data_IF_010684745468
#
_entry.id   IF_010684745468
#
_cell.length_a   1.000
_cell.length_b   1.000
_cell.length_c   1.000
_cell.angle_alpha   90.00
_cell.angle_beta   90.00
_cell.angle_gamma   90.00
#
_symmetry.space_group_name_H-M   'P 1'
#
loop_
_entity.id
_entity.type
_entity.pdbx_description
1 polymer ?
#
# COMPACT_ATOMS: atom_id res chain seq x y z
N UNK A 1 8.79 6.95 -0.43
CA UNK A 1 7.78 6.84 -0.45
C UNK A 1 7.35 6.42 -1.79
N UNK A 2 6.28 6.02 -1.87
CA UNK A 2 5.98 5.18 -3.24
C UNK A 2 4.64 5.89 -4.10
N UNK A 3 4.86 6.51 -4.89
CA UNK A 3 3.84 7.34 -5.64
C UNK A 3 3.27 7.16 -7.13
N UNK A 4 2.08 6.52 -7.01
CA UNK A 4 1.63 6.51 -8.31
C UNK A 4 0.98 7.72 -9.09
N UNK A 5 0.89 7.40 -10.70
CA UNK A 5 0.11 8.12 -11.84
C UNK A 5 -0.12 9.38 -11.17
N UNK A 6 0.79 10.61 -11.16
CA UNK A 6 0.30 11.82 -11.29
C UNK A 6 -0.18 12.32 -9.57
N UNK A 7 0.40 11.41 -9.10
CA UNK A 7 0.45 11.79 -7.52
C UNK A 7 -1.70 11.36 -6.89
N UNK A 8 -2.00 10.77 -7.60
CA UNK A 8 -3.10 9.94 -7.09
C UNK A 8 -3.15 9.09 -6.05
N UNK A 9 -2.11 8.41 -5.67
CA UNK A 9 -1.99 8.15 -4.59
C UNK A 9 -0.65 7.81 -4.26
N UNK A 10 -0.36 7.86 -2.72
CA UNK A 10 1.11 7.57 -2.17
C UNK A 10 1.15 6.75 -1.13
N UNK A 11 2.10 5.91 -1.24
CA UNK A 11 2.44 4.85 0.03
C UNK A 11 3.90 5.33 0.45
N UNK A 12 3.79 5.17 2.32
CA UNK A 12 4.86 5.45 3.54
C UNK A 12 5.15 4.23 3.81
N UNK A 13 6.51 3.96 3.83
CA UNK A 13 6.91 2.79 4.80
C UNK A 13 7.47 3.17 5.52
N UNK A 14 7.54 2.53 6.77
CA UNK A 14 8.40 3.24 8.40
C UNK A 14 8.29 1.99 8.76
N UNK A 15 10.01 2.23 9.43
CA UNK A 15 10.41 0.46 10.09
C UNK A 15 11.01 1.18 11.47
N UNK A 16 10.03 0.54 12.50
CA UNK A 16 10.03 1.06 13.83
C UNK A 16 10.31 -0.74 14.51
N UNK A 17 11.66 -0.84 15.10
CA UNK A 17 12.11 -2.17 15.60
C UNK A 17 11.82 -3.30 14.56
N UNK A 18 11.02 -3.88 14.62
CA UNK A 18 10.42 -5.21 13.51
C UNK A 18 9.42 -5.02 13.12
N UNK A 19 8.91 -4.13 12.96
CA UNK A 19 7.59 -3.91 12.35
C UNK A 19 8.11 -2.85 11.56
N UNK A 20 7.17 -3.01 10.17
CA UNK A 20 6.98 -2.23 9.25
C UNK A 20 5.64 -1.49 9.01
N UNK A 21 5.84 -0.04 9.07
CA UNK A 21 4.13 0.40 8.79
C UNK A 21 3.77 1.22 7.87
N UNK A 22 2.93 0.70 7.21
CA UNK A 22 2.57 0.86 6.00
C UNK A 22 1.34 2.16 5.71
N UNK A 23 1.78 2.93 5.35
CA UNK A 23 0.67 4.10 5.11
C UNK A 23 -0.10 4.60 3.47
N UNK A 24 -1.38 4.52 2.95
CA UNK A 24 -1.79 5.16 1.87
C UNK A 24 -2.69 6.33 1.77
N UNK A 25 -2.55 6.94 1.27
CA UNK A 25 -3.09 8.02 1.11
C UNK A 25 -3.22 8.34 -0.44
N UNK A 26 -4.48 8.74 -0.98
CA UNK A 26 -5.38 8.66 -2.37
C UNK A 26 -5.70 9.63 -2.66
N UNK A 27 -6.34 10.70 -3.79
CA UNK A 27 -7.16 11.30 -3.98
C UNK A 27 -8.58 11.17 -4.33
N UNK A 28 -8.66 9.89 -4.25
CA UNK A 28 -10.03 9.38 -4.08
C UNK A 28 -10.14 8.46 -5.57
N UNK A 29 -9.13 8.46 -6.53
CA UNK A 29 -9.70 7.71 -7.28
C UNK A 29 -8.75 6.36 -7.37
N UNK A 30 -7.88 6.29 -6.39
CA UNK A 30 -7.31 4.77 -6.11
C UNK A 30 -7.50 4.22 -4.63
N UNK A 31 -8.21 2.68 -4.91
CA UNK A 31 -8.92 2.40 -3.81
C UNK A 31 -7.67 1.85 -3.06
N UNK A 32 -7.11 2.67 -1.95
CA UNK A 32 -5.88 2.54 -1.23
C UNK A 32 -5.96 1.05 -0.12
N UNK A 33 -7.66 1.22 0.33
CA UNK A 33 -7.50 0.24 1.19
C UNK A 33 -7.25 -1.12 0.68
N UNK A 34 -7.89 -1.39 -0.78
CA UNK A 34 -8.06 -3.22 -1.42
C UNK A 34 -6.61 -2.89 -1.64
N UNK A 35 -5.78 -1.98 -2.00
CA UNK A 35 -4.44 -2.68 -2.09
C UNK A 35 -3.68 -2.87 -0.52
N UNK A 36 -4.09 -2.07 0.57
CA UNK A 36 -3.11 -2.60 1.53
C UNK A 36 -4.09 -3.93 2.50
N UNK A 37 -5.29 -3.93 1.95
CA UNK A 37 -5.87 -5.10 2.63
C UNK A 37 -4.92 -6.36 2.18
N UNK A 38 -4.47 -6.64 0.90
CA UNK A 38 -3.55 -7.66 0.63
C UNK A 38 -1.90 -7.72 1.92
N UNK A 39 -1.93 -6.88 2.55
CA UNK A 39 -0.95 -6.59 3.41
C UNK A 39 -1.45 -6.98 4.90
N UNK A 40 -2.43 -7.41 4.97
CA UNK A 40 -3.61 -7.82 6.53
C UNK A 40 -3.69 -5.90 6.76
N UNK A 41 -3.88 -5.04 5.95
CA UNK A 41 -4.24 -3.69 6.46
C UNK A 41 -5.45 -3.27 6.15
N UNK A 42 -6.05 -2.15 6.32
CA UNK A 42 -7.49 -1.90 6.29
C UNK A 42 -7.33 0.26 6.77
N UNK A 43 -8.80 0.46 6.80
CA UNK A 43 -8.82 2.00 6.53
C UNK A 43 -10.18 2.10 5.71
N UNK A 44 -10.05 3.12 5.07
CA UNK A 44 -10.91 3.70 4.31
C UNK A 44 -10.24 4.07 2.75
N UNK A 45 -10.83 4.29 1.89
CA UNK A 45 -10.46 3.84 0.23
C UNK A 45 -9.47 4.84 -0.05
N UNK A 46 -9.63 5.83 0.43
CA UNK A 46 -8.67 7.49 0.47
C UNK A 46 -7.76 7.07 1.62
N UNK A 47 -7.48 6.42 2.75
CA UNK A 47 -6.81 6.59 3.84
C UNK A 47 -6.59 5.09 4.09
N UNK A 48 -5.51 4.91 4.22
CA UNK A 48 -5.10 3.45 4.62
C UNK A 48 -3.93 3.09 5.09
N UNK A 49 -3.93 1.88 6.17
CA UNK A 49 -2.62 1.20 6.63
C UNK A 49 -2.57 0.25 7.13
N UNK A 50 -1.03 -0.49 6.83
CA UNK A 50 -1.13 -1.51 7.08
C UNK A 50 0.23 -1.94 8.64
N UNK A 51 0.17 -3.01 8.66
CA UNK A 51 1.32 -2.92 9.71
C UNK A 51 2.26 -4.63 9.53
N UNK A 52 3.11 -4.68 9.60
CA UNK A 52 3.85 -6.08 8.85
C UNK A 52 5.15 -6.57 10.11
N UNK A 53 5.12 -7.66 10.53
CA UNK A 53 6.20 -7.55 11.38
C UNK A 53 7.42 -8.72 11.02
N UNK A 54 8.45 -9.13 11.14
CA UNK A 54 9.52 -9.62 10.95
C UNK A 54 9.41 -9.74 9.54
N UNK A 55 9.41 -8.93 9.05
CA UNK A 55 9.73 -8.61 7.42
C UNK A 55 11.23 -7.84 7.00
N UNK A 56 11.38 -7.66 5.88
CA UNK A 56 12.15 -6.95 5.72
C UNK A 56 11.53 -5.60 4.68
N UNK A 57 12.33 -4.74 4.80
CA UNK A 57 11.57 -3.46 4.04
C UNK A 57 11.73 -3.98 2.56
N UNK A 58 12.56 -4.41 2.00
CA UNK A 58 12.86 -4.75 0.47
C UNK A 58 11.41 -5.70 0.19
N UNK A 59 11.52 -6.82 1.22
CA UNK A 59 10.34 -8.11 0.76
C UNK A 59 8.91 -7.16 0.95
N UNK A 60 8.55 -6.03 2.12
CA UNK A 60 7.48 -5.24 1.76
C UNK A 60 7.08 -4.73 0.67
N UNK A 61 7.84 -3.89 0.18
CA UNK A 61 7.97 -3.10 -0.70
C UNK A 61 7.44 -4.03 -1.85
N UNK A 62 7.90 -5.29 -1.97
CA UNK A 62 7.84 -5.87 -3.39
C UNK A 62 6.41 -6.52 -3.42
N UNK A 63 5.83 -6.88 -1.85
CA UNK A 63 4.90 -7.06 -1.95
C UNK A 63 3.54 -6.00 -2.07
N UNK A 64 4.32 -5.08 -1.82
CA UNK A 64 2.83 -4.13 -1.99
C UNK A 64 3.10 -3.49 -3.55
N UNK A 65 4.52 -3.28 -4.52
CA UNK A 65 3.98 -3.39 -5.75
C UNK A 65 3.01 -4.57 -6.40
N UNK A 66 3.32 -5.74 -5.62
CA UNK A 66 2.17 -6.81 -6.19
C UNK A 66 1.12 -6.34 -6.24
N UNK A 67 1.03 -6.12 -4.98
CA UNK A 67 -0.64 -5.43 -5.10
C UNK A 67 -1.32 -4.89 -5.48
N UNK A 68 0.00 -3.50 -5.79
CA UNK A 68 -0.36 -2.57 -7.01
C UNK A 68 -0.97 -2.79 -7.90
N UNK A 69 0.20 -3.86 -8.69
CA UNK A 69 -0.10 -4.22 -10.00
C UNK A 69 -1.80 -5.23 -9.81
N UNK A 70 -1.70 -6.07 -9.08
CA UNK A 70 -2.77 -6.45 -9.19
C UNK A 70 -4.25 -5.66 -9.21
N UNK A 71 -4.00 -4.40 -8.20
CA UNK A 71 -5.35 -4.02 -8.28
C UNK A 71 -5.50 -2.91 -9.40
N UNK A 72 -4.77 -2.49 -10.45
CA UNK A 72 -4.58 -2.26 -11.88
C UNK A 72 -4.98 -3.21 -12.94
N UNK A 73 -4.69 -4.19 -12.51
CA UNK A 73 -5.16 -5.89 -13.57
C UNK A 73 -6.41 -5.56 -13.25
N UNK A 74 -7.05 -5.99 -12.00
CA UNK A 74 -8.66 -5.92 -12.02
C UNK A 74 -8.96 -4.66 -12.69
N UNK A 75 -9.01 -3.29 -12.17
CA UNK A 75 -9.36 -1.98 -12.80
C UNK A 75 -9.96 -2.17 -14.19
N UNK A 76 -8.66 -2.82 -14.96
CA UNK A 76 -8.67 -2.88 -16.01
C UNK A 76 -9.08 -3.57 -17.09
N UNK A 77 -9.78 -4.30 -16.46
CA UNK A 77 -11.42 -5.18 -17.11
C UNK A 77 -12.55 -4.56 -17.00
#
# INVERSE_FOLDING_TARGET
MLTLKGIEAAFTLVKIGDQIHISGRSSGKINVQLILEKLHGGGHFDVAGAQVVNESVMNVLETLKSSIDEYFDSEDK
#
